data_IF_487302398012
#
_entry.id   IF_487302398012
#
_cell.length_a   1.000
_cell.length_b   1.000
_cell.length_c   1.000
_cell.angle_alpha   90.00
_cell.angle_beta   90.00
_cell.angle_gamma   90.00
#
_symmetry.space_group_name_H-M   'P 1'
#
loop_
_entity.id
_entity.type
_entity.pdbx_description
1 polymer ?
#
# COMPACT_ATOMS: atom_id res chain seq x y z
N UNK A 1 -74.49 -6.10 36.84
CA UNK A 1 -74.83 -4.36 37.40
C UNK A 1 -73.31 -4.38 37.41
N UNK A 2 -72.69 -2.96 37.32
CA UNK A 2 -72.84 -2.14 36.40
C UNK A 2 -71.37 -1.38 35.57
N UNK A 3 -70.81 -1.09 34.09
CA UNK A 3 -70.06 0.03 34.13
C UNK A 3 -68.65 -0.67 33.99
N UNK A 4 -68.43 -1.26 33.16
CA UNK A 4 -66.73 -1.56 32.54
C UNK A 4 -67.14 -0.75 31.72
N UNK A 5 -66.81 0.61 32.13
CA UNK A 5 -66.70 1.80 30.96
C UNK A 5 -65.25 1.27 30.36
N UNK A 6 -65.54 1.13 29.32
CA UNK A 6 -64.10 1.01 28.38
C UNK A 6 -63.45 1.95 29.28
N UNK A 7 -62.25 1.66 30.05
CA UNK A 7 -61.14 2.62 30.31
C UNK A 7 -60.36 2.22 29.07
N UNK A 8 -60.41 2.93 27.67
CA UNK A 8 -58.85 2.85 26.82
C UNK A 8 -57.88 2.76 28.16
N UNK A 9 -56.36 1.89 27.92
CA UNK A 9 -55.73 1.64 28.72
C UNK A 9 -55.26 2.92 28.41
N UNK A 10 -54.89 3.65 29.30
CA UNK A 10 -53.87 5.03 28.87
C UNK A 10 -52.35 4.70 29.05
N UNK A 11 -52.33 4.91 27.74
CA UNK A 11 -50.76 4.31 27.47
C UNK A 11 -50.47 5.59 26.84
N UNK A 12 -48.82 5.47 26.72
CA UNK A 12 -48.03 6.27 26.62
C UNK A 12 -48.35 7.23 25.00
N UNK A 13 -49.04 6.14 23.80
CA UNK A 13 -49.53 6.76 22.78
C UNK A 13 -50.94 7.64 23.07
N UNK A 14 -51.38 7.18 23.94
CA UNK A 14 -52.68 7.77 23.80
C UNK A 14 -52.63 9.72 24.55
N UNK A 15 -51.27 9.61 25.52
CA UNK A 15 -50.26 10.72 25.97
C UNK A 15 -50.22 11.33 24.93
N UNK A 16 -49.50 10.99 23.80
CA UNK A 16 -48.54 11.52 22.56
C UNK A 16 -50.04 11.46 21.96
N UNK A 17 -51.00 11.12 21.37
CA UNK A 17 -52.25 11.71 20.74
C UNK A 17 -52.83 12.79 21.21
N UNK A 18 -53.13 12.72 22.76
CA UNK A 18 -53.73 14.33 23.29
C UNK A 18 -53.34 15.53 22.87
N UNK A 19 -51.66 15.16 22.78
CA UNK A 19 -50.57 16.23 22.78
C UNK A 19 -50.02 16.64 21.02
N UNK A 20 -50.94 16.02 19.86
CA UNK A 20 -50.35 15.96 18.74
C UNK A 20 -50.60 17.16 18.41
N UNK A 21 -52.20 18.27 18.92
CA UNK A 21 -52.31 19.34 18.47
C UNK A 21 -51.39 20.80 19.04
N UNK A 22 -50.47 20.36 20.05
CA UNK A 22 -49.11 21.09 20.40
C UNK A 22 -48.63 21.27 19.42
N UNK A 23 -47.82 20.68 18.57
CA UNK A 23 -47.20 20.72 17.71
C UNK A 23 -47.88 21.56 16.36
N UNK A 24 -49.14 21.57 16.10
CA UNK A 24 -50.03 22.30 14.91
C UNK A 24 -50.39 23.50 15.41
N UNK A 25 -50.58 23.61 16.76
CA UNK A 25 -50.27 25.08 17.68
C UNK A 25 -49.36 25.73 17.45
N UNK A 26 -48.00 25.16 17.92
CA UNK A 26 -46.42 25.54 17.33
C UNK A 26 -46.25 26.48 15.96
N UNK A 27 -46.55 25.21 14.83
CA UNK A 27 -46.58 25.47 13.19
C UNK A 27 -47.66 26.86 13.42
N UNK A 28 -49.06 26.73 13.78
CA UNK A 28 -49.77 28.30 13.58
C UNK A 28 -49.13 29.79 14.23
N UNK A 29 -49.07 29.79 15.74
CA UNK A 29 -47.80 30.05 16.32
C UNK A 29 -46.54 31.07 15.48
N UNK A 30 -45.83 29.94 15.11
CA UNK A 30 -45.00 30.65 13.82
C UNK A 30 -45.11 31.42 12.43
N UNK A 31 -46.24 30.92 12.35
CA UNK A 31 -46.59 31.53 11.05
C UNK A 31 -47.34 32.65 11.34
N UNK A 32 -48.13 33.40 12.43
CA UNK A 32 -48.79 34.07 12.82
C UNK A 32 -47.63 35.66 12.80
N UNK A 33 -46.88 35.05 13.91
CA UNK A 33 -45.64 35.37 14.20
C UNK A 33 -45.02 36.11 12.78
N UNK A 34 -44.60 35.44 11.74
CA UNK A 34 -44.10 35.67 10.67
C UNK A 34 -44.73 36.62 10.13
N UNK A 35 -46.59 36.64 9.52
CA UNK A 35 -47.40 36.97 8.91
C UNK A 35 -46.98 38.81 9.55
N UNK A 36 -47.44 38.93 11.00
CA UNK A 36 -47.14 40.39 12.11
C UNK A 36 -46.13 41.05 11.22
N UNK A 37 -44.70 40.20 11.09
CA UNK A 37 -43.69 40.43 10.67
C UNK A 37 -43.63 41.61 9.81
N UNK A 38 -44.44 40.47 8.42
CA UNK A 38 -44.66 41.61 7.20
C UNK A 38 -45.71 42.74 7.03
N UNK A 39 -46.38 42.57 8.25
CA UNK A 39 -47.62 43.38 8.34
C UNK A 39 -46.86 44.99 8.62
N UNK A 40 -45.59 44.36 9.70
CA UNK A 40 -45.00 45.67 10.00
C UNK A 40 -44.11 46.26 9.05
N UNK A 41 -43.44 45.11 8.22
CA UNK A 41 -42.64 45.58 7.10
C UNK A 41 -43.22 46.56 5.84
N UNK A 42 -44.68 46.14 5.91
CA UNK A 42 -45.64 46.64 4.76
C UNK A 42 -45.81 47.97 5.46
N UNK A 43 -46.26 47.94 6.70
CA UNK A 43 -46.96 49.82 7.29
C UNK A 43 -45.50 50.26 7.48
N UNK A 44 -44.24 50.06 7.50
CA UNK A 44 -43.13 50.81 7.30
C UNK A 44 -43.06 51.24 5.88
N UNK A 45 -43.32 50.70 4.78
CA UNK A 45 -43.45 51.21 3.35
C UNK A 45 -44.37 51.84 3.34
N UNK A 46 -45.96 51.57 3.56
CA UNK A 46 -46.65 52.44 3.45
C UNK A 46 -46.84 54.24 4.05
N UNK A 47 -45.54 54.27 4.99
CA UNK A 47 -45.40 55.28 5.73
C UNK A 47 -44.32 56.60 4.94
N UNK A 48 -43.61 55.86 3.89
CA UNK A 48 -42.79 55.84 2.88
C UNK A 48 -43.45 57.19 1.85
N UNK A 49 -45.16 56.75 1.55
CA UNK A 49 -45.72 56.53 0.27
C UNK A 49 -46.65 58.11 0.64
N UNK A 50 -46.16 59.27 0.31
CA UNK A 50 -47.03 60.35 0.14
C UNK A 50 -48.50 60.08 0.07
N UNK A 51 -49.15 59.73 1.28
CA UNK A 51 -50.23 59.42 0.76
C UNK A 51 -51.05 60.68 2.11
N UNK A 52 -52.33 61.44 2.17
CA UNK A 52 -52.98 62.01 2.83
C UNK A 52 -52.77 61.83 4.59
N UNK A 53 -52.23 62.66 4.92
CA UNK A 53 -51.75 62.68 6.24
C UNK A 53 -52.97 62.48 7.40
N UNK A 54 -53.98 62.53 6.95
CA UNK A 54 -55.33 62.09 8.08
C UNK A 54 -55.35 60.79 8.19
N UNK A 55 -55.81 60.22 6.74
CA UNK A 55 -55.44 58.82 6.83
C UNK A 55 -54.64 57.73 7.05
N UNK A 56 -53.45 58.47 7.01
CA UNK A 56 -52.01 58.04 7.26
C UNK A 56 -51.63 57.45 8.89
N UNK A 57 -52.00 58.84 10.01
CA UNK A 57 -52.44 58.95 11.08
C UNK A 57 -53.31 57.68 11.51
N UNK A 58 -54.58 57.55 10.82
CA UNK A 58 -55.75 56.51 11.33
C UNK A 58 -55.03 55.44 11.22
N UNK A 59 -54.58 55.10 10.24
CA UNK A 59 -54.15 53.84 10.05
C UNK A 59 -53.00 53.13 10.63
N UNK A 60 -52.09 54.39 11.08
CA UNK A 60 -51.16 54.36 12.15
C UNK A 60 -51.72 53.78 13.53
N UNK A 61 -53.00 54.59 13.73
CA UNK A 61 -53.48 54.30 15.12
C UNK A 61 -54.14 52.83 15.37
N UNK A 62 -54.67 52.37 14.18
CA UNK A 62 -55.33 50.89 13.83
C UNK A 62 -54.00 50.30 14.02
N UNK A 63 -52.98 50.06 13.09
CA UNK A 63 -52.16 49.44 13.52
C UNK A 63 -51.30 49.22 14.41
N UNK A 64 -50.93 50.07 15.18
CA UNK A 64 -50.52 49.92 16.77
C UNK A 64 -51.12 49.13 17.85
N UNK A 65 -52.73 49.31 17.23
CA UNK A 65 -53.78 48.75 18.02
C UNK A 65 -53.79 46.96 17.45
N UNK A 66 -53.56 47.00 16.61
CA UNK A 66 -53.39 45.70 15.49
C UNK A 66 -51.87 44.84 16.32
N UNK A 67 -51.17 45.65 16.86
CA UNK A 67 -49.56 44.88 17.05
C UNK A 67 -49.65 44.70 18.63
N UNK A 68 -50.66 45.57 19.08
CA UNK A 68 -50.72 45.13 20.88
C UNK A 68 -51.78 44.37 20.79
N UNK A 69 -52.90 43.76 20.10
CA UNK A 69 -53.06 42.60 20.32
C UNK A 69 -52.64 41.40 19.86
N UNK A 70 -51.91 41.80 18.89
CA UNK A 70 -50.77 40.46 18.72
C UNK A 70 -49.73 40.02 19.46
N UNK A 71 -49.07 41.03 20.35
CA UNK A 71 -48.07 40.53 21.23
C UNK A 71 -49.07 40.41 22.25
N UNK A 72 -50.09 40.67 22.68
CA UNK A 72 -50.74 39.82 23.62
C UNK A 72 -51.18 38.33 23.03
N UNK A 73 -51.98 38.12 22.21
CA UNK A 73 -52.28 37.07 21.54
C UNK A 73 -50.97 36.22 21.50
N UNK A 74 -50.19 36.54 21.19
CA UNK A 74 -48.70 35.88 20.59
C UNK A 74 -48.41 35.32 22.42
N UNK A 75 -48.28 36.56 23.29
CA UNK A 75 -47.52 35.91 24.93
C UNK A 75 -48.62 35.14 25.79
N UNK A 76 -50.33 34.86 25.44
CA UNK A 76 -50.91 34.10 26.14
C UNK A 76 -51.22 32.69 25.53
N UNK A 77 -50.61 32.98 24.17
CA UNK A 77 -50.77 31.43 22.89
C UNK A 77 -49.15 30.53 23.63
N UNK A 78 -47.98 31.39 23.90
CA UNK A 78 -46.74 30.63 24.36
C UNK A 78 -46.56 30.34 25.26
N UNK A 79 -47.73 31.32 26.78
CA UNK A 79 -47.81 30.66 28.36
C UNK A 79 -48.25 29.42 28.14
N UNK A 80 -49.48 29.34 26.94
CA UNK A 80 -50.67 28.30 27.31
C UNK A 80 -49.49 27.02 26.50
N UNK A 81 -48.76 27.19 25.33
CA UNK A 81 -48.28 25.97 24.79
C UNK A 81 -47.07 25.43 25.53
N UNK A 82 -46.30 26.42 26.74
CA UNK A 82 -45.51 26.03 28.22
C UNK A 82 -46.14 25.67 29.01
N UNK A 83 -47.64 25.40 29.22
CA UNK A 83 -48.14 25.14 30.45
C UNK A 83 -48.70 23.74 29.64
N UNK A 84 -49.16 23.74 28.34
CA UNK A 84 -49.39 22.08 28.09
C UNK A 84 -48.32 21.03 27.93
N UNK A 85 -47.46 21.76 27.25
CA UNK A 85 -46.05 21.03 27.57
C UNK A 85 -45.11 20.55 28.74
N UNK A 86 -45.45 21.39 30.06
CA UNK A 86 -44.85 20.39 31.15
C UNK A 86 -45.94 19.74 32.01
N UNK A 87 -47.35 20.06 31.43
CA UNK A 87 -48.25 19.00 31.85
C UNK A 87 -48.09 17.79 31.16
N UNK A 88 -47.99 17.38 29.75
CA UNK A 88 -47.04 16.54 28.97
C UNK A 88 -46.25 15.22 29.30
N UNK A 89 -44.97 16.40 30.51
CA UNK A 89 -43.94 15.99 30.62
C UNK A 89 -44.37 15.47 31.95
N UNK A 90 -44.99 15.86 32.65
CA UNK A 90 -45.48 15.35 34.00
C UNK A 90 -46.00 14.21 33.88
N UNK A 91 -47.20 14.14 32.95
CA UNK A 91 -47.92 12.90 32.74
C UNK A 91 -46.71 11.44 32.00
N UNK A 92 -46.10 12.04 31.57
CA UNK A 92 -45.47 11.03 30.57
C UNK A 92 -44.67 10.70 32.18
N UNK A 93 -43.84 11.26 32.93
CA UNK A 93 -43.05 10.87 33.90
C UNK A 93 -43.78 10.43 35.02
N UNK A 94 -44.89 10.67 35.68
CA UNK A 94 -45.79 9.56 36.30
C UNK A 94 -46.59 8.82 35.63
N UNK A 95 -46.62 8.33 34.95
CA UNK A 95 -47.30 7.08 33.82
C UNK A 95 -45.95 6.22 33.74
N UNK A 96 -44.54 6.76 33.70
CA UNK A 96 -43.79 5.80 33.26
C UNK A 96 -43.10 5.45 34.53
N UNK A 97 -43.16 6.18 35.73
CA UNK A 97 -42.83 5.93 36.90
C UNK A 97 -43.95 4.63 37.80
N UNK A 98 -45.06 4.93 37.13
CA UNK A 98 -46.46 4.02 37.83
C UNK A 98 -45.94 3.15 36.83
N UNK A 99 -45.53 2.25 35.57
CA UNK A 99 -45.47 1.25 35.18
C UNK A 99 -44.09 0.57 35.64
N UNK A 100 -43.43 1.40 36.32
CA UNK A 100 -41.95 0.82 36.59
C UNK A 100 -42.55 0.10 37.65
N UNK A 101 -43.02 0.94 38.92
CA UNK A 101 -43.61 0.61 40.21
C UNK A 101 -44.73 -0.85 40.07
N UNK A 102 -45.10 -1.16 38.82
CA UNK A 102 -46.05 -1.86 38.63
C UNK A 102 -45.19 -3.16 38.11
N UNK A 103 -44.63 -3.05 36.89
CA UNK A 103 -43.03 -4.40 36.53
C UNK A 103 -42.64 -4.65 37.94
N UNK A 104 -42.06 -4.33 38.63
CA UNK A 104 -41.07 -4.00 40.36
C UNK A 104 -42.01 -5.10 40.77
N UNK A 105 -43.29 -4.41 41.11
CA UNK A 105 -44.85 -6.11 41.46
C UNK A 105 -44.72 -7.30 40.87
N UNK A 106 -45.04 -6.89 39.63
CA UNK A 106 -44.92 -8.32 38.90
C UNK A 106 -43.68 -8.70 38.96
N UNK A 107 -43.48 -10.12 40.00
CA UNK A 107 -42.60 -11.26 40.37
C UNK A 107 -43.17 -12.24 38.50
N UNK A 108 -42.36 -11.79 37.82
CA UNK A 108 -41.73 -12.49 36.32
C UNK A 108 -41.54 -13.99 37.28
N UNK A 109 -41.76 -15.24 37.03
CA UNK A 109 -41.66 -16.27 37.25
C UNK A 109 -40.84 -16.56 35.65
N UNK A 110 -39.07 -17.76 36.39
CA UNK A 110 -38.55 -17.84 35.19
C UNK A 110 -38.78 -18.10 33.77
N UNK A 111 -40.02 -18.64 33.68
CA UNK A 111 -40.34 -19.26 32.17
C UNK A 111 -41.24 -17.83 31.80
N UNK A 112 -41.95 -17.34 32.06
CA UNK A 112 -41.89 -16.09 31.40
C UNK A 112 -41.28 -15.13 31.35
N UNK A 113 -40.17 -15.09 32.05
CA UNK A 113 -38.62 -13.94 32.02
C UNK A 113 -38.65 -14.63 30.39
N UNK A 114 -38.25 -15.76 30.24
CA UNK A 114 -37.36 -16.56 29.25
C UNK A 114 -38.28 -16.26 27.90
N UNK A 115 -39.76 -16.55 28.10
CA UNK A 115 -40.83 -16.25 26.50
C UNK A 115 -40.82 -14.58 26.36
N UNK A 116 -40.77 -13.89 27.35
CA UNK A 116 -40.41 -12.57 26.94
C UNK A 116 -39.43 -11.97 26.20
N UNK A 117 -38.09 -12.67 27.10
CA UNK A 117 -36.83 -12.46 26.14
C UNK A 117 -36.78 -13.10 25.14
N UNK A 118 -37.26 -14.48 24.65
CA UNK A 118 -37.00 -14.95 23.54
C UNK A 118 -38.04 -14.36 21.91
N UNK A 119 -39.40 -13.98 23.33
CA UNK A 119 -40.42 -12.81 22.03
C UNK A 119 -39.34 -11.21 21.55
N UNK A 120 -38.58 -10.66 22.50
CA UNK A 120 -37.84 -9.51 22.39
C UNK A 120 -36.60 -10.10 21.52
N UNK A 121 -36.08 -10.65 21.17
CA UNK A 121 -35.14 -11.46 20.03
C UNK A 121 -35.70 -11.65 18.97
N UNK A 122 -36.35 -12.66 18.84
CA UNK A 122 -37.02 -13.27 17.63
C UNK A 122 -37.59 -11.45 17.01
N UNK A 123 -38.53 -10.93 17.46
CA UNK A 123 -38.46 -9.26 17.38
C UNK A 123 -37.34 -8.28 16.76
N UNK A 124 -36.62 -8.98 16.99
CA UNK A 124 -35.00 -7.95 17.23
C UNK A 124 -35.12 -6.72 18.00
N UNK A 125 -35.89 -6.84 18.54
CA UNK A 125 -36.23 -5.30 19.57
C UNK A 125 -35.37 -5.32 20.76
N UNK A 126 -34.63 -6.95 21.14
CA UNK A 126 -33.40 -6.73 21.91
C UNK A 126 -32.26 -6.97 21.26
N UNK A 127 -31.06 -5.70 20.91
CA UNK A 127 -30.15 -6.15 20.34
C UNK A 127 -29.16 -6.94 21.23
N UNK A 128 -28.86 -7.39 21.69
CA UNK A 128 -27.79 -8.73 22.45
C UNK A 128 -27.24 -7.50 23.57
N UNK A 129 -27.06 -7.31 24.97
CA UNK A 129 -26.53 -6.89 25.81
C UNK A 129 -25.19 -6.89 25.38
N UNK A 130 -24.53 -6.20 24.51
CA UNK A 130 -23.38 -5.85 24.61
C UNK A 130 -22.93 -4.53 25.79
N UNK A 131 -22.19 -4.64 26.84
CA UNK A 131 -22.26 -3.61 27.97
C UNK A 131 -21.71 -2.64 27.40
N UNK A 132 -22.64 -1.47 26.88
CA UNK A 132 -22.71 -0.53 26.54
C UNK A 132 -22.04 -0.67 25.27
N UNK A 133 -22.03 -1.15 23.98
CA UNK A 133 -21.41 -0.33 22.56
C UNK A 133 -22.19 1.11 22.64
N UNK A 134 -21.29 1.59 23.08
CA UNK A 134 -21.74 3.50 23.20
C UNK A 134 -21.60 3.40 21.64
N UNK A 135 -22.89 3.26 20.99
CA UNK A 135 -22.47 3.95 19.29
C UNK A 135 -23.09 5.16 19.21
N UNK A 136 -22.28 5.76 19.65
CA UNK A 136 -22.05 7.05 18.96
C UNK A 136 -22.05 7.27 17.75
N UNK A 137 -22.78 7.93 17.32
CA UNK A 137 -23.42 7.87 15.58
C UNK A 137 -21.58 8.89 15.40
N UNK A 138 -20.87 7.97 14.55
CA UNK A 138 -19.48 9.15 14.08
C UNK A 138 -20.06 10.52 13.29
N UNK A 139 -20.00 11.72 14.32
CA UNK A 139 -19.66 12.87 13.69
C UNK A 139 -19.80 12.84 12.46
N UNK A 140 -20.60 13.55 11.52
CA UNK A 140 -20.19 13.79 10.48
C UNK A 140 -19.74 15.07 10.05
N UNK A 141 -19.17 14.79 9.37
CA UNK A 141 -17.80 16.21 8.82
C UNK A 141 -17.72 17.47 8.92
N UNK A 142 -19.26 17.97 8.36
CA UNK A 142 -19.49 19.28 9.08
C UNK A 142 -19.78 19.25 10.63
N UNK A 143 -19.93 18.59 11.51
CA UNK A 143 -20.38 18.97 12.67
C UNK A 143 -19.20 18.70 13.76
N UNK A 144 -18.21 18.10 12.99
CA UNK A 144 -16.82 18.17 13.13
C UNK A 144 -15.88 19.44 13.05
N UNK A 145 -16.75 19.92 11.88
CA UNK A 145 -15.92 21.33 11.43
C UNK A 145 -16.65 22.31 12.68
N UNK A 146 -17.42 22.27 12.99
CA UNK A 146 -18.03 23.28 14.13
C UNK A 146 -17.70 22.96 15.33
N UNK A 147 -17.67 22.11 15.45
CA UNK A 147 -17.11 21.49 16.82
C UNK A 147 -15.50 22.27 16.93
N UNK A 148 -15.01 22.09 15.67
CA UNK A 148 -13.56 22.82 15.55
C UNK A 148 -13.40 24.12 15.90
N UNK A 149 -14.52 24.56 15.44
CA UNK A 149 -14.45 26.26 15.11
C UNK A 149 -15.22 26.56 16.61
N UNK A 150 -15.98 25.64 17.04
CA UNK A 150 -16.32 26.42 18.83
C UNK A 150 -15.37 25.98 19.62
N UNK A 151 -14.17 25.06 19.38
CA UNK A 151 -13.15 25.18 20.37
C UNK A 151 -11.78 25.61 20.06
N UNK A 152 -11.79 26.18 18.36
CA UNK A 152 -11.02 27.23 18.44
C UNK A 152 -11.25 29.21 19.02
N UNK A 153 -12.51 29.14 19.40
CA UNK A 153 -13.84 30.24 19.59
C UNK A 153 -13.43 30.08 20.95
N UNK A 154 -13.26 28.96 21.74
CA UNK A 154 -13.19 28.68 23.14
C UNK A 154 -11.86 29.22 23.80
N UNK A 155 -11.66 30.32 24.56
CA UNK A 155 -10.71 30.96 25.41
C UNK A 155 -9.79 30.20 26.16
N UNK A 156 -10.64 28.64 26.72
CA UNK A 156 -10.14 27.96 28.05
C UNK A 156 -9.43 26.57 27.13
N UNK A 157 -9.84 26.42 26.11
CA UNK A 157 -9.51 25.38 25.12
C UNK A 157 -8.17 25.92 24.41
N UNK A 158 -8.23 27.17 24.00
CA UNK A 158 -6.81 27.48 23.24
C UNK A 158 -6.12 27.83 24.58
N UNK A 159 -6.03 28.54 25.41
CA UNK A 159 -5.03 28.37 26.50
C UNK A 159 -4.64 27.08 26.60
N UNK A 160 -5.52 25.90 26.95
CA UNK A 160 -4.67 24.57 27.33
C UNK A 160 -3.74 24.22 26.48
N UNK A 161 -4.43 24.10 25.00
CA UNK A 161 -3.76 23.98 23.61
C UNK A 161 -2.20 24.85 24.26
N UNK A 162 -2.53 26.17 24.00
CA UNK A 162 -1.06 27.01 24.33
C UNK A 162 -0.36 26.08 25.34
N UNK A 163 -0.37 26.20 26.91
CA UNK A 163 -0.16 25.16 27.68
C UNK A 163 0.87 24.03 27.59
N UNK A 164 -0.41 23.34 26.41
CA UNK A 164 -0.09 22.06 26.26
C UNK A 164 1.56 21.94 25.08
N UNK A 165 1.51 23.12 24.18
CA UNK A 165 2.65 23.76 22.90
C UNK A 165 3.68 23.35 23.81
N UNK A 166 3.21 24.63 25.03
CA UNK A 166 4.88 25.41 26.12
C UNK A 166 5.17 23.69 26.64
N UNK A 167 4.40 23.29 27.22
CA UNK A 167 4.49 21.96 27.69
C UNK A 167 5.04 20.73 26.86
N UNK A 168 4.89 20.63 25.46
CA UNK A 168 5.78 19.93 24.96
C UNK A 168 6.58 20.53 24.31
N UNK A 169 7.45 21.92 23.93
CA UNK A 169 8.37 22.74 23.79
C UNK A 169 8.89 22.40 24.96
N UNK A 170 8.80 22.27 25.95
CA UNK A 170 10.05 21.87 27.29
C UNK A 170 10.38 20.50 27.13
N UNK A 171 9.41 19.68 26.70
CA UNK A 171 10.00 17.86 26.42
C UNK A 171 10.98 18.21 25.39
N UNK A 172 10.74 18.44 24.38
CA UNK A 172 11.64 18.78 23.64
C UNK A 172 13.29 19.69 23.53
N UNK A 173 13.13 20.85 24.77
CA UNK A 173 14.05 21.19 25.08
C UNK A 173 15.01 20.16 25.75
N UNK A 174 14.36 20.22 26.85
CA UNK A 174 14.73 19.04 27.83
C UNK A 174 15.15 18.01 27.07
N UNK A 175 14.96 17.08 26.48
CA UNK A 175 15.07 16.03 25.51
C UNK A 175 16.56 16.21 24.54
N UNK A 176 16.73 17.07 23.64
CA UNK A 176 17.61 18.30 22.95
C UNK A 176 18.79 18.27 24.19
N UNK A 177 18.72 19.01 25.30
CA UNK A 177 19.22 19.57 26.28
C UNK A 177 20.01 17.74 26.93
N UNK A 178 19.16 16.77 26.72
CA UNK A 178 19.85 15.37 27.19
C UNK A 178 20.35 14.85 26.62
N UNK A 179 20.73 14.86 24.84
CA UNK A 179 21.11 14.47 23.94
C UNK A 179 22.39 15.51 23.80
N UNK A 180 22.42 16.77 23.78
CA UNK A 180 23.65 17.71 23.97
C UNK A 180 24.36 17.45 24.65
N UNK A 181 24.14 16.91 26.11
CA UNK A 181 24.91 16.39 27.67
C UNK A 181 25.64 15.06 26.86
N UNK A 182 25.49 14.48 25.91
CA UNK A 182 25.87 12.98 25.61
C UNK A 182 26.99 13.30 24.19
N UNK A 183 26.75 14.52 24.06
CA UNK A 183 27.79 14.97 22.68
C UNK A 183 29.32 15.14 23.39
N UNK A 184 30.29 14.41 22.98
CA UNK A 184 31.89 14.65 23.54
C UNK A 184 32.29 16.31 23.15
N UNK A 185 33.04 16.29 24.19
CA UNK A 185 33.76 18.09 23.96
C UNK A 185 34.12 18.32 22.44
N UNK A 186 35.07 17.47 21.81
CA UNK A 186 35.82 17.91 21.09
C UNK A 186 34.89 18.06 19.20
N UNK A 187 33.97 17.85 19.73
CA UNK A 187 32.58 18.08 18.17
C UNK A 187 32.89 19.25 18.20
N UNK A 188 32.61 19.59 16.97
CA UNK A 188 32.58 21.49 15.96
C UNK A 188 31.23 21.64 16.36
N UNK A 189 31.19 23.21 16.38
CA UNK A 189 30.45 24.18 17.59
C UNK A 189 29.14 23.81 15.97
N UNK A 190 29.58 24.32 14.81
CA UNK A 190 28.71 23.73 13.92
C UNK A 190 28.07 22.57 13.20
N UNK A 191 28.43 21.85 13.64
CA UNK A 191 27.69 20.32 13.69
C UNK A 191 27.21 20.14 14.76
N UNK A 192 27.09 20.95 15.81
CA UNK A 192 26.10 21.00 17.18
C UNK A 192 24.88 21.63 16.73
N UNK A 193 24.93 22.70 15.83
CA UNK A 193 24.11 23.67 15.37
C UNK A 193 23.09 23.02 14.42
N UNK A 194 23.85 22.14 13.40
CA UNK A 194 22.91 21.55 12.31
C UNK A 194 22.23 20.49 12.85
N UNK A 195 22.74 19.68 13.72
CA UNK A 195 22.33 18.89 14.99
C UNK A 195 20.87 19.48 15.58
N UNK A 196 20.90 20.30 16.11
CA UNK A 196 19.64 21.73 17.01
C UNK A 196 18.42 21.61 15.92
N UNK A 197 18.98 22.22 14.80
CA UNK A 197 17.86 22.27 13.42
C UNK A 197 17.27 21.38 13.23
N UNK A 198 18.42 20.15 12.82
CA UNK A 198 17.61 18.49 12.30
C UNK A 198 16.43 17.69 13.73
N UNK A 199 16.90 18.27 14.91
CA UNK A 199 16.35 17.53 15.96
C UNK A 199 15.18 18.58 16.09
N UNK A 200 14.87 19.55 15.97
CA UNK A 200 13.77 20.59 15.99
C UNK A 200 12.72 19.98 14.46
N UNK A 201 13.56 19.40 13.32
CA UNK A 201 12.36 18.55 12.41
C UNK A 201 12.12 17.40 12.96
N UNK A 202 13.10 16.62 13.37
CA UNK A 202 12.89 14.95 13.99
C UNK A 202 13.17 14.91 15.43
N UNK A 203 12.00 15.30 16.26
CA UNK A 203 12.31 14.76 17.55
C UNK A 203 12.95 13.51 18.15
N UNK A 204 12.81 12.64 17.47
CA UNK A 204 13.47 11.23 17.07
C UNK A 204 14.98 11.03 16.71
N UNK A 205 15.49 12.31 16.46
CA UNK A 205 16.82 12.18 16.33
C UNK A 205 17.90 11.80 16.84
N UNK A 206 18.44 10.72 17.12
CA UNK A 206 19.59 10.94 18.28
C UNK A 206 21.10 11.58 17.50
N UNK A 207 22.15 12.11 18.29
CA UNK A 207 22.70 12.79 17.42
C UNK A 207 23.92 11.54 17.01
N UNK A 208 24.10 10.19 17.76
CA UNK A 208 24.93 9.17 16.94
C UNK A 208 24.01 8.66 15.24
N UNK A 209 23.14 8.98 15.42
CA UNK A 209 22.12 8.72 14.22
C UNK A 209 22.25 9.60 12.91
N UNK A 210 21.75 10.88 13.34
CA UNK A 210 22.95 11.93 12.76
C UNK A 210 23.93 12.00 12.02
N UNK A 211 25.42 11.72 12.89
CA UNK A 211 26.36 11.41 12.60
C UNK A 211 26.58 10.61 11.58
N UNK A 212 25.87 9.20 11.62
CA UNK A 212 25.94 8.24 10.68
C UNK A 212 25.67 9.01 9.38
N UNK A 213 24.19 9.46 9.42
CA UNK A 213 23.58 9.89 8.09
C UNK A 213 24.29 10.91 7.21
N UNK A 214 25.15 12.00 8.06
CA UNK A 214 26.44 13.25 7.67
C UNK A 214 27.07 12.25 6.99
N UNK A 215 28.12 11.18 7.53
CA UNK A 215 29.17 10.08 6.99
C UNK A 215 28.46 9.17 6.13
N UNK A 216 27.16 8.52 5.91
CA UNK A 216 27.05 8.48 4.36
C UNK A 216 26.56 9.21 3.32
N UNK A 217 26.34 10.49 3.51
CA UNK A 217 26.09 11.74 2.37
C UNK A 217 27.05 12.10 2.17
N UNK A 218 28.46 12.03 3.44
CA UNK A 218 30.00 12.18 2.68
C UNK A 218 30.16 11.47 1.92
N UNK A 219 30.13 9.77 1.87
CA UNK A 219 30.45 8.65 1.05
C UNK A 219 30.12 8.53 0.21
N UNK A 220 28.69 9.14 -0.49
CA UNK A 220 28.04 9.07 -1.43
C UNK A 220 28.60 10.41 -2.31
N UNK A 221 29.30 11.69 -1.81
CA UNK A 221 29.24 12.34 -2.77
C UNK A 221 31.02 12.07 -3.08
N UNK A 222 31.61 11.58 -2.22
CA UNK A 222 33.25 11.13 -2.18
C UNK A 222 33.19 9.97 -3.71
N UNK A 223 31.86 8.86 -3.67
CA UNK A 223 31.60 7.65 -4.63
C UNK A 223 31.14 8.42 -5.86
N UNK A 224 30.69 9.46 -6.18
CA UNK A 224 30.04 9.79 -7.20
C UNK A 224 31.62 10.89 -7.74
N UNK A 225 32.13 11.35 -6.65
CA UNK A 225 33.42 12.30 -7.55
C UNK A 225 34.71 11.59 -8.20
N UNK A 226 34.58 9.99 -7.45
CA UNK A 226 35.45 8.93 -7.72
C UNK A 226 34.94 8.46 -9.22
N UNK A 227 33.55 8.58 -9.48
CA UNK A 227 32.78 7.93 -10.57
C UNK A 227 33.01 8.72 -11.65
N UNK A 228 32.62 10.31 -11.43
CA UNK A 228 33.53 11.45 -12.87
C UNK A 228 34.67 11.19 -13.15
N UNK A 229 35.89 10.93 -12.03
CA UNK A 229 37.13 11.01 -12.56
C UNK A 229 37.49 9.64 -13.29
N UNK A 230 36.58 8.25 -12.50
CA UNK A 230 36.59 7.13 -13.50
C UNK A 230 36.39 7.34 -15.05
N UNK A 231 34.82 8.04 -15.41
CA UNK A 231 34.43 8.62 -16.66
C UNK A 231 35.39 9.34 -17.16
N UNK A 232 36.20 10.26 -16.80
CA UNK A 232 36.92 11.01 -17.35
C UNK A 232 38.38 10.49 -17.90
N UNK A 233 38.74 9.90 -17.20
CA UNK A 233 40.14 8.49 -17.39
C UNK A 233 39.70 7.70 -18.58
N UNK A 234 38.33 7.26 -19.15
CA UNK A 234 37.73 6.46 -19.53
C UNK A 234 37.42 7.12 -21.28
N UNK A 235 37.30 8.80 -20.97
CA UNK A 235 37.38 9.14 -21.51
C UNK A 235 38.41 9.64 -22.61
N UNK A 236 39.28 10.07 -21.68
CA UNK A 236 40.79 10.28 -21.91
C UNK A 236 41.55 9.23 -22.69
N UNK A 237 40.93 8.25 -22.28
CA UNK A 237 41.58 6.62 -22.66
C UNK A 237 41.22 6.70 -24.11
N UNK A 238 39.66 6.64 -24.55
CA UNK A 238 38.90 6.66 -25.83
C UNK A 238 39.72 7.73 -27.01
N UNK A 239 40.25 9.08 -26.20
CA UNK A 239 40.46 10.10 -27.20
C UNK A 239 42.21 9.57 -27.60
N UNK A 240 42.94 9.34 -26.81
CA UNK A 240 44.10 8.54 -26.94
C UNK A 240 44.04 7.57 -28.02
N UNK A 241 43.14 6.63 -27.73
CA UNK A 241 42.92 5.54 -29.23
C UNK A 241 42.74 6.08 -30.16
N UNK A 242 41.35 7.00 -30.23
CA UNK A 242 41.56 7.64 -31.09
C UNK A 242 42.57 8.53 -32.27
N UNK A 243 43.20 9.33 -31.34
CA UNK A 243 44.06 9.94 -31.82
C UNK A 243 45.66 9.05 -32.21
N UNK A 244 45.94 7.93 -31.82
CA UNK A 244 46.51 6.57 -32.37
C UNK A 244 46.28 5.66 -34.04
N UNK A 245 44.63 5.93 -33.95
CA UNK A 245 43.84 5.69 -35.17
C UNK A 245 44.24 6.25 -36.13
N UNK A 246 43.66 7.59 -35.65
CA UNK A 246 44.01 8.99 -36.77
C UNK A 246 45.75 8.76 -37.12
N UNK A 247 46.75 8.77 -36.32
CA UNK A 247 48.24 8.35 -36.83
C UNK A 247 48.21 7.68 -37.53
N UNK A 248 47.71 6.36 -37.19
CA UNK A 248 47.96 5.01 -38.03
C UNK A 248 47.47 5.12 -39.61
N UNK A 249 46.02 5.84 -39.45
CA UNK A 249 45.08 6.03 -40.90
C UNK A 249 46.51 6.60 -41.99
N UNK A 250 47.28 7.77 -41.18
CA UNK A 250 47.81 8.74 -41.61
C UNK A 250 49.26 8.14 -42.14
N UNK A 251 49.83 7.49 -41.37
CA UNK A 251 50.90 6.78 -41.97
C UNK A 251 50.84 5.66 -43.05
N UNK A 252 49.51 5.03 -42.95
CA UNK A 252 49.12 4.23 -44.06
C UNK A 252 48.56 5.36 -45.45
N UNK A 253 48.12 5.61 -45.29
CA UNK A 253 48.00 6.74 -46.33
C UNK A 253 49.61 8.03 -47.00
N UNK A 254 49.90 7.98 -46.01
CA UNK A 254 51.31 8.46 -46.56
C UNK A 254 52.29 7.44 -47.21
N UNK A 255 52.40 5.74 -46.51
CA UNK A 255 52.97 5.09 -47.43
C UNK A 255 52.04 4.20 -48.67
N UNK A 256 50.66 4.61 -48.92
CA UNK A 256 49.83 4.51 -50.48
C UNK A 256 50.72 5.04 -51.51
N UNK A 257 50.81 6.69 -51.03
CA UNK A 257 51.27 7.62 -51.85
C UNK A 257 53.04 7.25 -52.01
N UNK A 258 53.47 6.85 -51.52
CA UNK A 258 54.96 6.58 -51.55
C UNK A 258 55.15 4.82 -52.50
N UNK A 259 54.58 4.43 -52.40
CA UNK A 259 54.69 2.90 -53.12
C UNK A 259 53.43 2.85 -54.02
N UNK A 260 54.39 1.93 -55.39
CA UNK A 260 52.72 1.32 -55.75
C UNK A 260 52.09 0.45 -55.29
N UNK A 261 51.20 0.63 -56.33
CA UNK A 261 49.79 -0.65 -55.21
C UNK A 261 49.98 -1.74 -54.97
N UNK A 262 50.82 -2.63 -55.97
CA UNK A 262 51.15 -3.81 -55.45
C UNK A 262 52.04 -3.85 -54.99
N UNK A 263 53.05 -3.07 -54.24
CA UNK A 263 53.63 -3.16 -53.53
C UNK A 263 53.48 -3.06 -51.79
N UNK A 264 52.72 -1.92 -51.96
CA UNK A 264 51.71 -1.46 -50.91
C UNK A 264 51.01 -2.67 -50.07
N UNK A 265 50.14 -3.60 -51.30
CA UNK A 265 49.28 -4.40 -50.35
C UNK A 265 50.49 -5.34 -49.98
N UNK A 266 51.28 -5.65 -50.60
CA UNK A 266 52.26 -6.61 -50.18
C UNK A 266 52.88 -6.78 -48.89
N UNK A 267 53.24 -5.21 -48.59
CA UNK A 267 53.67 -4.58 -46.94
C UNK A 267 52.63 -5.01 -46.32
N UNK A 268 51.28 -4.54 -46.76
CA UNK A 268 50.40 -4.47 -45.83
C UNK A 268 49.58 -5.98 -45.36
N UNK A 269 50.13 -6.83 -46.13
CA UNK A 269 49.30 -8.24 -45.90
C UNK A 269 51.23 -8.98 -44.91
N UNK A 270 52.38 -8.00 -45.46
CA UNK A 270 53.22 -8.40 -44.42
C UNK A 270 52.79 -8.29 -42.75
N UNK A 271 52.28 -6.85 -42.51
CA UNK A 271 52.07 -6.30 -41.43
C UNK A 271 51.04 -6.81 -40.87
N UNK A 272 50.04 -6.74 -41.26
CA UNK A 272 48.87 -8.78 -40.60
C UNK A 272 49.24 -9.90 -40.31
N UNK A 273 49.86 -10.10 -40.82
CA UNK A 273 50.20 -11.65 -40.19
C UNK A 273 50.97 -11.66 -39.00
N UNK A 274 50.39 -11.76 -37.91
CA UNK A 274 51.08 -11.88 -36.38
C UNK A 274 51.91 -12.67 -36.43
N UNK A 275 53.17 -12.53 -35.32
CA UNK A 275 54.21 -13.85 -35.26
C UNK A 275 53.42 -14.95 -34.74
N UNK A 276 54.15 -16.18 -34.60
CA UNK A 276 53.54 -17.16 -33.25
C UNK A 276 53.89 -16.69 -32.25
N UNK A 277 54.64 -16.03 -31.79
CA UNK A 277 54.70 -15.19 -30.56
C UNK A 277 53.99 -14.44 -29.55
N UNK A 278 53.46 -13.90 -30.74
CA UNK A 278 52.35 -12.71 -30.38
C UNK A 278 50.75 -13.51 -30.24
N UNK A 279 50.69 -14.34 -30.81
CA UNK A 279 49.81 -15.61 -30.32
C UNK A 279 49.77 -16.31 -29.30
N UNK A 280 50.54 -16.93 -28.89
CA UNK A 280 51.02 -17.50 -27.58
C UNK A 280 51.04 -17.06 -26.44
N UNK A 281 51.00 -15.50 -26.36
CA UNK A 281 51.10 -14.54 -25.05
C UNK A 281 49.74 -13.64 -24.88
N UNK A 282 48.74 -14.07 -26.19
CA UNK A 282 47.19 -13.04 -25.61
C UNK A 282 46.48 -14.37 -25.02
N UNK A 283 45.66 -13.63 -23.90
CA UNK A 283 45.08 -14.58 -22.57
C UNK A 283 43.92 -14.44 -23.91
N UNK A 284 43.13 -16.27 -23.21
CA UNK A 284 42.47 -16.76 -24.53
C UNK A 284 40.87 -15.81 -23.82
N UNK A 285 40.35 -14.98 -24.98
CA UNK A 285 39.04 -14.51 -24.78
C UNK A 285 38.20 -15.58 -24.70
N UNK A 286 37.45 -15.66 -23.51
CA UNK A 286 36.05 -16.24 -23.44
C UNK A 286 35.53 -16.11 -24.34
N UNK A 287 35.07 -16.66 -25.28
CA UNK A 287 34.16 -16.42 -26.59
C UNK A 287 33.04 -17.15 -25.70
N UNK A 288 31.64 -16.34 -25.32
CA UNK A 288 30.40 -16.71 -24.77
C UNK A 288 30.27 -17.86 -26.13
N UNK A 289 29.98 -19.11 -25.84
CA UNK A 289 29.68 -19.98 -27.47
C UNK A 289 28.29 -19.50 -27.31
N UNK A 290 27.51 -18.94 -28.47
CA UNK A 290 26.85 -19.03 -29.01
C UNK A 290 25.39 -20.41 -28.80
N UNK A 291 24.64 -20.06 -28.66
CA UNK A 291 23.53 -21.72 -28.55
C UNK A 291 23.60 -22.40 -30.16
N UNK A 292 23.76 -21.90 -30.99
CA UNK A 292 23.94 -22.57 -32.28
C UNK A 292 25.27 -23.27 -32.73
N UNK A 293 26.67 -22.37 -31.99
CA UNK A 293 27.84 -23.23 -32.31
C UNK A 293 27.55 -24.65 -31.32
N UNK A 294 27.37 -24.20 -30.14
CA UNK A 294 26.97 -25.65 -29.00
C UNK A 294 26.13 -26.71 -29.65
N UNK A 295 25.06 -26.59 -30.16
CA UNK A 295 24.22 -27.25 -31.06
C UNK A 295 25.49 -28.14 -32.17
N UNK A 296 25.71 -27.32 -33.42
CA UNK A 296 27.01 -27.88 -33.91
C UNK A 296 27.95 -28.93 -33.59
N UNK A 297 28.74 -28.64 -32.16
CA UNK A 297 29.49 -29.37 -31.56
C UNK A 297 29.14 -30.15 -31.32
N UNK A 298 27.65 -30.73 -30.76
CA UNK A 298 27.38 -31.67 -30.40
C UNK A 298 26.94 -32.62 -31.28
N UNK A 299 26.67 -32.03 -32.09
CA UNK A 299 26.33 -32.67 -33.34
C UNK A 299 27.24 -33.72 -34.01
N UNK A 300 28.19 -32.95 -33.74
CA UNK A 300 29.71 -33.43 -34.39
C UNK A 300 30.10 -34.90 -32.94
N UNK A 301 30.76 -34.45 -32.11
CA UNK A 301 30.55 -35.49 -31.11
C UNK A 301 29.99 -36.56 -31.21
N UNK A 302 28.38 -37.08 -31.47
CA UNK A 302 27.05 -37.53 -31.64
C UNK A 302 28.27 -38.68 -33.20
N UNK A 303 28.07 -38.15 -33.68
CA UNK A 303 28.88 -38.21 -35.22
C UNK A 303 30.05 -39.00 -35.29
N UNK A 304 30.88 -38.75 -34.45
CA UNK A 304 32.08 -39.09 -34.08
C UNK A 304 32.10 -40.52 -33.30
N UNK A 305 31.21 -40.34 -32.23
CA UNK A 305 31.70 -41.35 -31.40
C UNK A 305 30.87 -42.61 -31.45
N UNK A 306 29.47 -42.29 -32.56
CA UNK A 306 29.13 -43.59 -33.38
C UNK A 306 30.15 -44.31 -34.43
N UNK A 307 30.69 -43.58 -34.87
CA UNK A 307 32.02 -43.88 -35.52
C UNK A 307 32.84 -45.10 -34.96
N UNK A 308 33.28 -44.17 -33.55
CA UNK A 308 34.35 -44.80 -32.74
C UNK A 308 34.05 -46.17 -32.48
N UNK A 309 32.77 -46.25 -32.30
CA UNK A 309 32.54 -47.70 -31.12
C UNK A 309 31.95 -48.63 -32.35
N UNK A 310 31.64 -48.51 -33.34
CA UNK A 310 31.35 -48.97 -34.65
C UNK A 310 32.73 -49.75 -35.36
N UNK A 311 33.75 -49.26 -34.85
CA UNK A 311 34.94 -49.42 -35.92
C UNK A 311 36.17 -50.19 -35.01
N UNK A 312 35.89 -49.53 -33.35
CA UNK A 312 37.13 -50.25 -32.50
C UNK A 312 36.66 -50.66 -31.30
N UNK A 313 35.60 -50.74 -30.98
CA UNK A 313 34.77 -51.59 -29.81
C UNK A 313 33.98 -52.71 -30.72
N UNK A 314 34.44 -53.91 -30.59
CA UNK A 314 34.29 -55.34 -30.51
C UNK A 314 33.91 -55.86 -29.56
N UNK A 315 32.75 -55.69 -28.66
CA UNK A 315 32.06 -56.27 -27.42
C UNK A 315 31.48 -57.46 -27.35
N UNK A 316 32.05 -58.49 -27.96
CA UNK A 316 31.86 -59.73 -27.71
C UNK A 316 33.02 -60.50 -27.76
N UNK A 317 34.16 -60.96 -26.84
CA UNK A 317 34.91 -61.84 -26.61
C UNK A 317 35.03 -62.43 -24.81
N UNK A 318 34.51 -61.42 -24.43
CA UNK A 318 34.66 -61.36 -22.59
C UNK A 318 33.72 -62.82 -22.16
N UNK A 319 33.30 -63.66 -22.81
CA UNK A 319 32.19 -64.54 -22.60
C UNK A 319 32.43 -65.91 -22.64
N UNK A 320 33.25 -66.44 -23.27
CA UNK A 320 33.59 -68.11 -23.24
C UNK A 320 34.94 -68.04 -22.64
N UNK A 321 34.70 -69.36 -21.50
CA UNK A 321 35.24 -69.62 -20.53
C UNK A 321 36.61 -70.38 -21.27
N UNK A 322 38.33 -69.66 -20.76
CA UNK A 322 39.12 -70.36 -22.08
C UNK A 322 39.03 -71.67 -21.64
N UNK A 323 38.43 -72.43 -20.76
CA UNK A 323 38.56 -74.13 -20.59
C UNK A 323 37.96 -74.86 -22.39
N UNK A 324 36.57 -73.96 -22.51
CA UNK A 324 35.91 -74.64 -23.61
C UNK A 324 36.86 -74.20 -25.00
N UNK A 325 37.49 -73.11 -24.93
CA UNK A 325 38.16 -72.47 -26.02
C UNK A 325 39.15 -73.67 -26.48
N UNK A 326 39.65 -74.23 -25.41
CA UNK A 326 40.70 -75.37 -25.50
C UNK A 326 40.51 -76.58 -26.24
N UNK A 327 39.09 -76.70 -25.22
CA UNK A 327 38.13 -78.10 -25.67
C UNK A 327 38.19 -78.33 -27.31
N UNK A 328 37.34 -76.82 -27.67
CA UNK A 328 37.20 -77.19 -29.06
C UNK A 328 38.32 -76.76 -30.18
N UNK A 329 39.42 -76.44 -29.48
CA UNK A 329 40.98 -76.52 -30.45
C UNK A 329 41.19 -77.97 -30.79
N UNK A 330 41.51 -78.66 -29.22
CA UNK A 330 41.81 -80.19 -29.39
C UNK A 330 40.83 -80.60 -30.52
N UNK A 331 39.41 -80.77 -30.40
CA UNK A 331 38.34 -81.63 -31.14
C UNK A 331 38.77 -81.55 -32.51
N UNK A 332 39.10 -79.98 -32.95
CA UNK A 332 39.29 -79.73 -34.18
C UNK A 332 40.78 -80.20 -34.80
N UNK A 333 41.84 -80.23 -33.56
CA UNK A 333 42.71 -80.93 -34.38
C UNK A 333 42.81 -82.00 -34.16
N UNK A 334 41.64 -82.92 -33.12
CA UNK A 334 41.58 -84.41 -33.47
C UNK A 334 40.38 -84.53 -35.41
N UNK A 335 40.09 -83.71 -35.26
CA UNK A 335 39.37 -83.92 -36.88
C UNK A 335 40.59 -83.74 -37.85
N UNK A 336 40.85 -82.62 -37.74
CA UNK A 336 41.96 -82.60 -38.94
C UNK A 336 43.01 -83.40 -39.05
N UNK A 337 43.03 -84.10 -37.63
CA UNK A 337 44.45 -85.30 -37.71
C UNK A 337 43.69 -86.64 -38.22
N UNK A 338 42.27 -86.74 -37.90
CA UNK A 338 41.83 -88.01 -38.63
C UNK A 338 41.50 -87.79 -40.19
N UNK A 339 41.14 -86.37 -40.66
CA UNK A 339 41.16 -86.06 -41.95
C UNK A 339 42.84 -86.57 -42.59
N UNK A 340 43.69 -86.04 -41.73
CA UNK A 340 45.39 -86.17 -42.32
C UNK A 340 45.42 -87.67 -42.51
N UNK A 341 45.02 -88.05 -41.40
CA UNK A 341 45.02 -89.95 -41.16
C UNK A 341 43.95 -91.06 -42.50
N UNK A 342 42.54 -90.27 -42.98
CA UNK A 342 41.92 -90.72 -44.28
C UNK A 342 43.11 -90.10 -45.40
N UNK A 343 43.70 -89.39 -45.48
CA UNK A 343 44.28 -89.06 -47.06
C UNK A 343 45.42 -89.64 -46.80
N UNK A 344 46.13 -89.75 -45.84
CA UNK A 344 47.34 -91.13 -45.98
C UNK A 344 46.89 -92.24 -46.12
N UNK A 345 45.51 -92.88 -45.75
CA UNK A 345 45.35 -94.22 -45.92
C UNK A 345 44.95 -94.24 -47.30
N UNK A 346 44.05 -92.52 -48.35
CA UNK A 346 43.90 -93.27 -49.03
C UNK A 346 44.83 -93.19 -50.01
N UNK A 347 45.64 -92.32 -49.93
CA UNK A 347 47.30 -92.13 -50.88
C UNK A 347 47.76 -93.55 -50.72
N UNK A 348 47.83 -94.61 -49.52
CA UNK A 348 48.29 -95.74 -49.54
C UNK A 348 47.55 -96.85 -50.28
N UNK A 349 46.48 -96.88 -50.33
CA UNK A 349 45.54 -97.41 -51.19
C UNK A 349 45.32 -97.41 -52.69
N UNK A 350 45.81 -96.04 -53.66
CA UNK A 350 46.01 -95.54 -54.73
C UNK A 350 47.34 -96.56 -55.34
N UNK A 351 48.34 -96.87 -54.41
CA UNK A 351 49.35 -97.61 -54.70
C UNK A 351 50.14 -99.19 -54.80
N UNK A 352 48.65 -99.84 -54.58
CA UNK A 352 48.18 -101.03 -54.87
C UNK A 352 47.33 -101.92 -55.90
N UNK A 353 46.65 -100.97 -56.89
CA UNK A 353 46.41 -101.68 -58.15
C UNK A 353 47.07 -100.93 -59.12
N UNK A 354 48.04 -101.17 -59.85
CA UNK A 354 48.71 -101.44 -60.65
C UNK A 354 49.45 -102.86 -61.24
#
# INVERSE_FOLDING_TARGET
>A
MQNSQNIREFNIDTIKSFFTSTDELQGKLANIESRTQKFSDQNITLKKENIDETLTDQFIEISQKIEKINDILINITQENLENLLSCKEILTKNYRKIYIDQLEQERLTQDKLKKIGLSLIERKETVKIISTPSFIKSLRVNQWTDILDYLNSNSLFTQLVKKVDEYYQDLLNNRLKGELSKIPDNIDEMLIEDFKDAFMEDPKLTFNRFMREIKTKLTEKELEKRKKLIDETKEKEKLEELKRKQEEQKKTYEEYLKYSEKEFERRRRKRQRKSLSEIAEQPKEKTDIDEEKKKKIESFKSKFNNSFEKKYLKTKDDERDPIDLVRQRRKRKEEEYKEFKEKIKKSKGNSGDA
#
